data_IF_488468419857
#
_entry.id   IF_488468419857
#
_cell.length_a   1.000
_cell.length_b   1.000
_cell.length_c   1.000
_cell.angle_alpha   90.00
_cell.angle_beta   90.00
_cell.angle_gamma   90.00
#
_symmetry.space_group_name_H-M   'P 1'
#
loop_
_entity.id
_entity.type
_entity.pdbx_description
1 polymer ?
#
# COMPACT_ATOMS: atom_id res chain seq x y z
N UNK A 1 8.76 -18.96 -7.89
CA UNK A 1 7.53 -18.42 -7.13
C UNK A 1 6.52 -19.62 -7.31
N UNK A 2 6.03 -19.70 -5.59
CA UNK A 2 4.71 -20.33 -5.76
C UNK A 2 3.40 -19.30 -6.12
N UNK A 3 2.61 -20.00 -6.49
CA UNK A 3 1.35 -18.81 -7.23
C UNK A 3 0.76 -18.07 -6.30
N UNK A 4 0.83 -18.77 -4.97
CA UNK A 4 0.70 -18.34 -3.47
C UNK A 4 1.60 -17.14 -3.19
N UNK A 5 2.65 -17.00 -3.25
CA UNK A 5 3.87 -15.33 -2.93
C UNK A 5 3.58 -14.91 -4.14
N UNK A 6 3.09 -15.16 -5.95
CA UNK A 6 3.01 -14.50 -7.05
C UNK A 6 1.36 -13.35 -6.63
N UNK A 7 0.74 -13.69 -6.08
CA UNK A 7 -0.63 -13.70 -5.62
C UNK A 7 -0.37 -12.29 -4.36
N UNK A 8 0.53 -12.66 -3.60
CA UNK A 8 0.80 -11.98 -2.66
C UNK A 8 1.49 -10.96 -3.16
N UNK A 9 2.39 -10.88 -3.47
CA UNK A 9 3.12 -9.99 -4.53
C UNK A 9 2.05 -8.50 -5.28
N UNK A 10 1.30 -8.96 -6.45
CA UNK A 10 0.29 -8.75 -6.94
C UNK A 10 -0.26 -8.15 -5.99
N UNK A 11 -1.11 -8.36 -4.93
CA UNK A 11 -1.72 -7.87 -3.70
C UNK A 11 -0.71 -6.54 -3.05
N UNK A 12 0.25 -7.10 -2.91
CA UNK A 12 0.93 -5.76 -2.28
C UNK A 12 1.36 -4.82 -3.12
N UNK A 13 1.78 -5.23 -4.21
CA UNK A 13 1.55 -3.74 -5.49
C UNK A 13 0.78 -3.29 -5.67
N UNK A 14 -0.42 -3.50 -5.52
CA UNK A 14 -2.11 -2.82 -5.23
C UNK A 14 -2.20 -2.23 -4.20
N UNK A 15 -2.05 -2.67 -2.88
CA UNK A 15 -2.12 -1.41 -2.28
C UNK A 15 -1.12 -0.49 -1.93
N UNK A 16 0.20 -0.66 -2.46
CA UNK A 16 1.24 0.39 -2.70
C UNK A 16 0.84 1.10 -3.73
N UNK A 17 0.52 0.93 -4.83
CA UNK A 17 -0.56 1.73 -5.87
C UNK A 17 -1.97 2.58 -5.27
N UNK A 18 -2.72 1.97 -4.68
CA UNK A 18 -3.98 2.42 -3.75
C UNK A 18 -2.99 3.65 -2.90
N UNK A 19 -2.37 3.47 -2.18
CA UNK A 19 -1.52 4.54 -1.40
C UNK A 19 -1.23 5.47 -2.11
N UNK A 20 -0.41 5.45 -2.69
CA UNK A 20 -0.21 6.90 -3.87
C UNK A 20 -0.94 7.34 -4.34
N UNK A 21 -2.00 6.64 -4.74
CA UNK A 21 -3.03 7.49 -5.38
C UNK A 21 -3.81 8.26 -4.46
N UNK A 22 -4.26 7.52 -3.24
CA UNK A 22 -4.58 8.06 -2.04
C UNK A 22 -3.82 9.65 -1.70
N UNK A 23 -2.48 9.61 -1.56
CA UNK A 23 -1.42 10.22 -1.60
C UNK A 23 -1.23 11.91 -2.33
N UNK A 24 -1.88 11.46 -3.61
CA UNK A 24 -2.16 12.33 -4.78
C UNK A 24 -3.41 13.00 -4.75
N UNK A 25 -4.43 12.23 -4.21
CA UNK A 25 -5.89 13.25 -4.16
C UNK A 25 -5.45 13.74 -2.60
N UNK A 26 -5.12 13.76 -1.89
CA UNK A 26 -4.63 14.36 -0.77
C UNK A 26 -4.01 15.81 -0.94
N UNK A 27 -2.77 15.60 -1.67
CA UNK A 27 -2.22 16.42 -1.96
C UNK A 27 -3.26 17.94 -2.96
N UNK A 28 -4.23 17.04 -3.55
CA UNK A 28 -5.05 17.87 -4.40
C UNK A 28 -5.96 18.72 -3.51
N UNK A 29 -6.16 17.88 -2.34
CA UNK A 29 -7.68 18.60 -1.54
C UNK A 29 -6.94 19.51 -0.75
N UNK A 30 -8.33 20.96 -0.75
CA UNK A 30 -7.70 22.02 -0.34
C UNK A 30 -8.21 22.04 1.23
N UNK A 31 -9.26 20.88 1.67
CA UNK A 31 -9.79 20.86 2.76
C UNK A 31 -8.78 20.17 4.00
N UNK A 32 -8.10 20.80 4.99
CA UNK A 32 -7.15 20.53 5.79
C UNK A 32 -7.98 18.70 7.02
N UNK A 33 -9.56 19.04 7.34
CA UNK A 33 -10.10 17.97 7.66
C UNK A 33 -9.64 16.74 6.67
N UNK A 34 -9.88 16.71 6.10
CA UNK A 34 -9.69 15.35 5.01
C UNK A 34 -8.60 14.99 4.60
N UNK A 35 -7.49 15.79 4.80
CA UNK A 35 -6.09 15.91 4.53
C UNK A 35 -5.40 14.70 5.62
N UNK A 36 -6.02 14.64 7.07
CA UNK A 36 -5.60 13.68 8.03
C UNK A 36 -6.74 12.55 7.79
N UNK A 37 -7.91 12.38 7.38
CA UNK A 37 -8.34 10.70 6.97
C UNK A 37 -7.80 10.46 6.46
N UNK A 38 -7.32 11.63 4.43
CA UNK A 38 -6.38 10.52 3.77
C UNK A 38 -5.60 10.08 4.33
N UNK A 39 -4.46 10.65 4.79
CA UNK A 39 -3.08 10.38 5.34
C UNK A 39 -2.75 9.54 6.21
N UNK A 40 -4.09 9.04 7.43
CA UNK A 40 -4.30 7.91 8.05
C UNK A 40 -4.36 6.89 6.63
N UNK A 41 -5.35 6.83 6.50
CA UNK A 41 -5.46 5.63 5.17
C UNK A 41 -4.62 5.40 4.38
N UNK A 42 -3.70 6.47 3.78
CA UNK A 42 -2.38 5.92 3.19
C UNK A 42 -1.47 5.32 4.27
N UNK A 43 -1.31 5.85 5.19
CA UNK A 43 -0.68 5.13 6.53
C UNK A 43 -0.28 3.65 6.45
N UNK A 44 -1.98 3.85 6.89
CA UNK A 44 -2.42 1.86 6.89
C UNK A 44 -1.83 1.55 5.71
N UNK A 45 -2.46 2.00 4.36
CA UNK A 45 -2.44 1.14 3.20
C UNK A 45 -0.92 0.68 2.87
N UNK A 46 0.36 2.08 2.91
CA UNK A 46 1.41 1.66 2.89
C UNK A 46 2.00 0.39 3.65
N UNK A 47 1.59 0.42 5.51
CA UNK A 47 2.14 -0.32 6.28
C UNK A 47 1.34 -1.71 5.77
N UNK A 48 0.14 -2.36 5.23
CA UNK A 48 0.00 -3.53 5.02
C UNK A 48 0.86 -3.76 3.37
N UNK A 49 0.46 -2.93 2.71
CA UNK A 49 1.50 -3.05 1.50
C UNK A 49 2.92 -3.61 1.37
N UNK A 50 3.83 -2.83 2.47
CA UNK A 50 4.82 -2.97 2.93
C UNK A 50 5.26 -4.56 3.74
N UNK A 51 4.68 -4.58 4.97
CA UNK A 51 4.39 -5.98 5.35
C UNK A 51 4.06 -6.98 4.22
N UNK A 52 3.38 -6.99 3.61
CA UNK A 52 3.06 -8.27 2.46
C UNK A 52 4.34 -8.60 1.52
N UNK A 53 4.52 -7.46 1.08
CA UNK A 53 5.91 -6.97 0.41
C UNK A 53 6.78 -7.89 0.60
N UNK A 54 7.36 -7.14 2.39
CA UNK A 54 8.51 -7.95 2.55
C UNK A 54 8.56 -9.40 3.10
N UNK A 55 7.08 -9.46 3.72
CA UNK A 55 6.74 -10.76 3.61
C UNK A 55 7.48 -11.91 2.57
N UNK A 56 6.69 -11.48 1.30
CA UNK A 56 6.73 -12.22 -0.25
C UNK A 56 7.85 -12.30 -0.34
N UNK A 57 9.10 -11.15 -0.18
CA UNK A 57 10.26 -11.04 -0.87
C UNK A 57 11.08 -12.18 0.11
N UNK A 58 10.90 -12.05 1.45
CA UNK A 58 11.58 -12.76 2.69
C UNK A 58 11.15 -14.25 2.56
N UNK A 59 9.95 -14.73 2.10
CA UNK A 59 9.54 -16.42 2.09
C UNK A 59 9.35 -16.53 0.70
N UNK A 60 9.00 -16.16 -0.33
CA UNK A 60 8.70 -16.15 -2.03
C UNK A 60 10.00 -16.17 -2.54
N UNK A 61 11.12 -15.52 -2.45
CA UNK A 61 11.99 -14.95 -3.22
C UNK A 61 13.52 -15.92 -2.64
N UNK A 62 13.51 -15.93 -1.29
CA UNK A 62 14.64 -16.49 -0.37
C UNK A 62 14.15 -17.97 -0.06
#
# INVERSE_FOLDING_TARGET
>A
MSLHFAILFWLALIFLVAATFILVLMKKTSKESKKESYLSFTVILYIFGFAILIYTFIFGVL
#
